data_IF_276906320902
#
_entry.id   IF_276906320902
#
_cell.length_a   1.000
_cell.length_b   1.000
_cell.length_c   1.000
_cell.angle_alpha   90.00
_cell.angle_beta   90.00
_cell.angle_gamma   90.00
#
_symmetry.space_group_name_H-M   'P 1'
#
loop_
_entity.id
_entity.type
_entity.pdbx_description
1 polymer ?
#
# COMPACT_ATOMS: atom_id res chain seq x y z
N UNK A 1 -17.39 7.68 6.25
CA UNK A 1 -17.81 6.74 6.18
C UNK A 1 -17.80 5.10 5.92
N UNK A 2 -17.89 4.30 6.51
CA UNK A 2 -17.13 3.70 6.44
C UNK A 2 -16.52 2.49 5.01
N UNK A 3 -15.62 2.35 4.59
CA UNK A 3 -15.10 1.87 3.60
C UNK A 3 -15.69 0.45 3.40
N UNK A 4 -16.50 0.01 2.67
CA UNK A 4 -16.37 -1.27 2.72
C UNK A 4 -15.60 -2.23 2.60
N UNK A 5 -15.51 -3.57 3.21
CA UNK A 5 -14.48 -4.61 3.21
C UNK A 5 -14.24 -4.85 2.28
N UNK A 6 -14.66 -5.29 0.88
CA UNK A 6 -14.42 -5.44 -0.09
C UNK A 6 -13.68 -4.56 -0.98
N UNK A 7 -13.59 -2.93 -0.98
CA UNK A 7 -12.58 -2.21 -1.35
C UNK A 7 -11.53 -2.01 -0.38
N UNK A 8 -11.48 -2.51 1.07
CA UNK A 8 -10.55 -2.53 1.05
C UNK A 8 -10.01 -3.62 0.81
N UNK A 9 -9.78 -4.95 0.92
CA UNK A 9 -9.39 -5.81 -0.09
C UNK A 9 -8.70 -5.37 -1.54
N UNK A 10 -9.58 -4.70 -1.97
CA UNK A 10 -9.33 -4.35 -3.23
C UNK A 10 -7.93 -3.53 -3.47
N UNK A 11 -7.97 -2.21 -2.27
CA UNK A 11 -7.13 -1.37 -1.80
C UNK A 11 -6.05 -2.58 -1.68
N UNK A 12 -5.39 -3.41 -0.73
CA UNK A 12 -4.51 -3.90 0.10
C UNK A 12 -3.98 -5.16 -0.82
N UNK A 13 -5.04 -5.30 -2.39
CA UNK A 13 -4.58 -6.11 -3.03
C UNK A 13 -3.92 -5.51 -4.27
N UNK A 14 -3.55 -3.92 -4.43
CA UNK A 14 -3.28 -3.28 -5.39
C UNK A 14 -1.54 -2.87 -4.45
N UNK A 15 -1.81 -2.69 -2.77
CA UNK A 15 -0.47 -2.56 -2.44
C UNK A 15 0.37 -3.92 -2.79
N UNK A 16 -0.07 -4.72 -2.67
CA UNK A 16 0.63 -6.17 -2.73
C UNK A 16 1.26 -6.70 -4.05
N UNK A 17 0.45 -6.13 -5.32
CA UNK A 17 0.89 -5.46 -6.84
C UNK A 17 2.05 -5.55 -6.56
N UNK A 18 1.77 -4.21 -6.54
CA UNK A 18 2.94 -2.83 -6.60
C UNK A 18 4.28 -3.26 -6.13
N UNK A 19 4.19 -4.08 -4.56
CA UNK A 19 5.67 -4.47 -3.82
C UNK A 19 6.11 -5.92 -4.91
N UNK A 20 4.84 -6.53 -5.54
CA UNK A 20 5.48 -7.42 -6.02
C UNK A 20 6.09 -7.36 -7.49
N UNK A 21 5.67 -6.44 -8.53
CA UNK A 21 5.76 -5.97 -9.35
C UNK A 21 7.47 -4.58 -9.70
N UNK A 22 7.69 -4.22 -8.36
CA UNK A 22 8.71 -3.35 -8.01
C UNK A 22 9.92 -4.73 -7.76
N UNK A 23 9.59 -5.59 -6.89
CA UNK A 23 10.36 -6.35 -6.62
C UNK A 23 10.79 -7.27 -8.37
N UNK A 24 9.95 -7.65 -8.73
CA UNK A 24 10.34 -8.30 -10.13
C UNK A 24 11.15 -7.14 -10.97
N UNK A 25 10.77 -5.85 -11.18
CA UNK A 25 10.97 -4.98 -11.87
C UNK A 25 12.93 -4.90 -11.45
N UNK A 26 13.00 -5.15 -9.93
CA UNK A 26 14.70 -4.86 -9.37
C UNK A 26 15.09 -6.59 -10.07
N UNK A 27 14.23 -7.32 -10.02
CA UNK A 27 15.82 -8.67 -10.43
C UNK A 27 15.47 -8.74 -12.11
N UNK A 28 14.53 -8.33 -13.08
CA UNK A 28 14.34 -8.55 -13.99
C UNK A 28 15.19 -6.97 -14.70
N UNK A 29 15.77 -5.76 -14.21
CA UNK A 29 15.82 -4.02 -14.76
C UNK A 29 14.92 -3.90 -15.36
N UNK A 30 13.82 -4.37 -15.72
CA UNK A 30 12.56 -3.58 -16.06
C UNK A 30 11.76 -2.60 -15.33
N UNK A 31 11.19 -1.46 -15.94
CA UNK A 31 10.24 -0.42 -15.41
C UNK A 31 9.18 -1.46 -15.00
N UNK A 32 8.54 -1.26 -14.03
CA UNK A 32 7.06 -1.51 -13.32
C UNK A 32 6.09 -1.21 -14.07
N UNK A 33 5.17 -1.86 -15.01
CA UNK A 33 4.15 -1.10 -15.63
C UNK A 33 3.06 -1.39 -15.09
N UNK A 34 2.19 -0.08 -14.84
CA UNK A 34 0.83 -0.36 -14.40
C UNK A 34 0.03 -1.30 -14.96
N UNK A 35 -0.86 -2.09 -14.15
CA UNK A 35 -1.60 -2.99 -14.69
C UNK A 35 -2.48 -2.43 -15.83
N UNK A 36 -3.45 -3.35 -16.95
CA UNK A 36 -4.51 -2.54 -17.47
C UNK A 36 -6.04 -2.47 -16.86
N UNK A 37 -6.89 -1.63 -17.18
CA UNK A 37 -8.02 -1.34 -16.68
C UNK A 37 -8.92 -2.47 -15.96
N UNK A 38 -9.49 -2.82 -15.31
CA UNK A 38 -11.14 -3.64 -14.89
C UNK A 38 -12.25 -3.33 -15.43
N UNK A 39 -13.04 -4.32 -15.67
CA UNK A 39 -14.63 -4.22 -15.92
C UNK A 39 -15.18 -3.07 -14.58
N UNK A 40 -14.88 -3.50 -13.79
CA UNK A 40 -15.24 -2.82 -12.10
C UNK A 40 -14.58 -1.87 -11.91
N UNK A 41 -15.41 -0.39 -12.47
CA UNK A 41 -14.67 0.97 -12.43
C UNK A 41 -14.16 1.07 -10.60
N UNK A 42 -15.42 1.14 -9.87
CA UNK A 42 -14.84 1.45 -8.85
C UNK A 42 -13.92 0.67 -7.89
N UNK A 43 -14.28 -0.90 -8.02
CA UNK A 43 -12.70 -1.30 -7.41
C UNK A 43 -11.20 -1.31 -7.89
N UNK A 44 -11.44 -1.06 -8.79
CA UNK A 44 -10.17 -0.50 -10.07
C UNK A 44 -10.00 0.54 -8.99
N UNK A 45 -10.40 1.46 -9.00
CA UNK A 45 -10.37 2.82 -8.36
C UNK A 45 -9.97 2.07 -7.37
N UNK A 46 -10.22 1.69 -5.97
CA UNK A 46 -9.52 1.78 -4.97
C UNK A 46 -8.10 0.71 -5.06
N UNK A 47 -8.21 -0.26 -5.65
CA UNK A 47 -7.24 -0.79 -6.29
C UNK A 47 -5.63 0.20 -6.70
N UNK A 48 -5.89 1.30 -7.60
CA UNK A 48 -5.11 2.26 -8.00
C UNK A 48 -4.66 3.13 -7.15
N UNK A 49 -5.74 3.19 -6.00
CA UNK A 49 -5.22 4.19 -4.65
C UNK A 49 -4.15 3.14 -3.83
N UNK A 50 -4.68 2.06 -3.76
CA UNK A 50 -3.51 0.67 -2.77
C UNK A 50 -2.28 1.10 -3.84
N UNK A 51 -1.91 0.71 -5.32
CA UNK A 51 -0.92 0.65 -6.19
C UNK A 51 0.03 2.02 -5.51
N UNK A 52 -0.94 3.40 -5.94
CA UNK A 52 -0.26 4.42 -5.48
C UNK A 52 0.28 4.79 -4.30
N UNK A 53 -0.61 3.79 -2.78
CA UNK A 53 0.05 4.08 -1.93
C UNK A 53 1.21 3.75 -1.30
N UNK A 54 2.06 3.37 -1.90
CA UNK A 54 3.16 2.53 -1.71
C UNK A 54 4.41 3.02 -1.45
N UNK A 55 4.64 3.83 -0.52
CA UNK A 55 6.20 4.48 -0.39
C UNK A 55 7.56 4.04 -0.96
N UNK A 56 8.32 4.74 -0.97
CA UNK A 56 9.56 4.05 -1.27
C UNK A 56 10.48 3.65 -0.08
N UNK A 57 10.15 3.98 1.12
CA UNK A 57 10.21 3.09 2.27
C UNK A 57 9.59 2.03 2.67
N UNK A 58 8.73 1.99 2.28
CA UNK A 58 7.86 1.01 2.60
C UNK A 58 8.35 -0.25 1.33
N UNK A 59 8.25 0.31 0.20
CA UNK A 59 8.72 -0.57 -0.44
C UNK A 59 10.80 -0.86 -0.82
N UNK A 60 11.64 -0.21 -0.47
CA UNK A 60 12.84 -0.47 0.59
C UNK A 60 12.30 -1.43 1.33
N UNK A 61 11.78 -1.12 2.58
CA UNK A 61 11.85 -2.47 3.35
C UNK A 61 11.24 -3.61 2.82
N UNK A 62 10.42 -3.37 2.22
CA UNK A 62 9.70 -5.15 1.68
C UNK A 62 10.85 -6.00 0.29
N UNK A 63 12.00 -4.80 -0.09
CA UNK A 63 12.76 -5.88 -1.16
C UNK A 63 14.09 -6.23 -0.18
N UNK A 64 14.15 -5.36 1.54
CA UNK A 64 15.27 -6.16 2.22
C UNK A 64 14.90 -6.86 3.21
N UNK A 65 13.35 -6.77 3.90
CA UNK A 65 13.02 -7.84 4.82
C UNK A 65 12.42 -8.66 3.93
N UNK A 66 11.52 -8.70 2.78
CA UNK A 66 11.40 -9.94 2.26
C UNK A 66 9.41 -9.65 2.63
N UNK A 67 9.33 -8.77 3.54
CA UNK A 67 7.74 -8.62 4.13
C UNK A 67 6.88 -7.45 3.67
N UNK A 68 5.98 -7.56 3.39
CA UNK A 68 5.11 -6.29 2.89
C UNK A 68 4.63 -5.56 4.02
N UNK A 69 5.10 -4.46 4.30
CA UNK A 69 4.46 -3.65 5.57
C UNK A 69 3.21 -3.86 5.46
N UNK A 70 2.99 -4.11 6.83
CA UNK A 70 1.32 -3.67 7.02
C UNK A 70 0.82 -2.29 8.07
N UNK A 71 0.35 -1.74 7.10
CA UNK A 71 0.35 -0.56 6.85
C UNK A 71 -0.53 0.05 8.75
N UNK A 72 0.34 0.44 9.59
CA UNK A 72 -0.63 0.90 10.71
C UNK A 72 -1.83 1.61 10.23
N UNK A 73 -2.65 1.45 10.80
CA UNK A 73 -3.94 2.37 11.27
C UNK A 73 -4.16 3.82 10.75
N UNK A 74 -4.25 4.58 10.30
CA UNK A 74 -3.85 6.02 10.59
C UNK A 74 -4.34 6.75 11.98
N UNK A 75 -5.34 6.05 12.91
CA UNK A 75 -5.42 6.24 13.66
C UNK A 75 -4.39 6.11 14.81
N UNK A 76 -3.96 4.62 14.51
CA UNK A 76 -2.98 3.84 15.08
C UNK A 76 -1.82 5.34 15.11
N UNK A 77 -1.38 5.20 13.65
CA UNK A 77 0.10 6.03 13.63
C UNK A 77 -0.12 7.50 14.23
N UNK A 78 -1.84 8.22 13.98
CA UNK A 78 -1.83 9.27 14.98
C UNK A 78 -1.57 9.75 15.80
N UNK A 79 -1.76 8.32 16.93
CA UNK A 79 -1.75 8.13 18.37
C UNK A 79 -0.17 7.83 18.67
N UNK A 80 0.59 6.95 17.94
CA UNK A 80 2.01 6.68 18.00
C UNK A 80 2.46 8.26 17.73
N UNK A 81 2.24 9.12 16.91
CA UNK A 81 2.79 10.33 16.67
C UNK A 81 2.95 11.11 17.94
N UNK A 82 1.06 10.95 18.26
CA UNK A 82 0.96 11.73 19.75
C UNK A 82 1.48 11.59 21.12
N UNK A 83 1.57 10.18 21.02
CA UNK A 83 2.70 9.59 22.04
C UNK A 83 4.68 10.11 22.09
N UNK A 84 5.06 10.34 21.11
CA UNK A 84 5.92 10.98 20.62
C UNK A 84 6.26 12.14 20.98
N UNK A 85 5.36 12.94 20.68
CA UNK A 85 5.39 14.32 20.50
C UNK A 85 4.71 14.85 22.09
N UNK A 86 4.74 13.73 23.03
CA UNK A 86 4.78 14.33 24.79
C UNK A 86 3.29 14.85 25.15
N UNK A 87 2.15 14.32 23.47
CA UNK A 87 0.70 15.05 24.19
C UNK A 87 -0.44 13.97 24.72
N UNK A 88 -0.34 14.21 26.00
CA UNK A 88 -1.34 13.31 26.70
C UNK A 88 -2.43 13.92 26.34
N UNK A 89 -3.94 13.35 26.61
CA UNK A 89 -4.57 13.79 27.14
C UNK A 89 -4.93 14.51 27.86
#
# INVERSE_FOLDING_TARGET
MPVSKFNQEWFNTGRSARFKAEKQARVSRTLTLLPESSYRATAHQYWRHGWNSVTRHELEAYLNEGEAPKRLNAEQHITQIRQQLGVKE
#
